data_IF_340009161674
#
_entry.id   IF_340009161674
#
_cell.length_a   1.000
_cell.length_b   1.000
_cell.length_c   1.000
_cell.angle_alpha   90.00
_cell.angle_beta   90.00
_cell.angle_gamma   90.00
#
_symmetry.space_group_name_H-M   'P 1'
#
loop_
_entity.id
_entity.type
_entity.pdbx_description
1 polymer ?
#
# COMPACT_ATOMS: atom_id res chain seq x y z
N UNK A 1 5.21 13.43 -3.85
CA UNK A 1 4.13 13.47 -4.79
C UNK A 1 4.03 12.68 -6.09
N UNK A 2 3.42 12.12 -6.51
CA UNK A 2 3.12 11.94 -7.89
C UNK A 2 2.54 12.53 -9.11
N UNK A 3 2.76 13.73 -9.57
CA UNK A 3 2.21 14.68 -10.29
C UNK A 3 1.35 14.02 -11.41
N UNK A 4 1.36 12.71 -11.82
CA UNK A 4 0.50 12.44 -12.89
C UNK A 4 -0.57 11.73 -12.29
N UNK A 5 -0.74 11.23 -11.14
CA UNK A 5 -1.34 10.70 -10.65
C UNK A 5 -2.50 11.27 -9.73
N UNK A 6 -1.47 12.68 -9.15
CA UNK A 6 -2.30 13.94 -8.23
C UNK A 6 -2.88 14.56 -9.05
N UNK A 7 -3.04 14.71 -10.44
CA UNK A 7 -3.37 15.73 -11.58
C UNK A 7 -4.48 14.85 -11.79
N UNK A 8 -4.44 13.34 -12.30
CA UNK A 8 -5.43 13.04 -12.64
C UNK A 8 -6.87 12.83 -11.17
N UNK A 9 -6.26 12.38 -10.09
CA UNK A 9 -7.42 12.30 -9.20
C UNK A 9 -7.96 14.10 -9.11
N UNK A 10 -7.09 14.86 -9.22
CA UNK A 10 -7.46 16.42 -9.38
C UNK A 10 -8.34 17.05 -10.34
N UNK A 11 -8.33 16.47 -11.42
CA UNK A 11 -9.06 16.63 -12.27
C UNK A 11 -10.67 16.26 -12.42
N UNK A 12 -10.30 15.05 -11.47
CA UNK A 12 -11.84 13.89 -11.56
C UNK A 12 -12.29 14.31 -10.27
N UNK A 13 -11.76 14.89 -9.13
CA UNK A 13 -12.43 14.95 -7.58
C UNK A 13 -12.31 16.60 -7.52
N UNK A 14 -11.28 17.20 -8.06
CA UNK A 14 -11.32 18.30 -7.47
C UNK A 14 -10.03 18.22 -7.05
N UNK A 15 -9.34 19.52 -6.58
CA UNK A 15 -8.32 19.67 -5.83
C UNK A 15 -8.42 19.71 -4.44
N UNK A 16 -7.75 19.03 -3.66
CA UNK A 16 -7.54 18.87 -2.18
C UNK A 16 -8.13 20.16 -1.64
N UNK A 17 -8.92 20.87 -1.18
CA UNK A 17 -8.92 21.94 -0.79
C UNK A 17 -10.17 21.69 0.47
N UNK A 18 -9.37 22.50 1.80
CA UNK A 18 -10.20 21.76 2.91
C UNK A 18 -11.73 22.66 2.76
N UNK A 19 -12.70 22.11 3.36
CA UNK A 19 -13.88 22.37 3.27
C UNK A 19 -13.98 23.47 4.08
N UNK A 20 -15.09 24.49 3.48
CA UNK A 20 -15.34 25.90 4.16
C UNK A 20 -15.55 25.87 5.70
N UNK A 21 -14.92 26.68 6.96
CA UNK A 21 -15.22 26.50 7.93
C UNK A 21 -17.00 26.96 8.09
N UNK A 22 -17.54 27.80 7.00
CA UNK A 22 -18.83 28.52 6.96
C UNK A 22 -19.36 27.36 6.58
N UNK A 23 -19.40 26.55 5.54
CA UNK A 23 -20.37 25.46 5.35
C UNK A 23 -21.16 24.48 6.16
N UNK A 24 -22.58 24.56 5.43
CA UNK A 24 -23.43 23.74 5.97
C UNK A 24 -23.22 22.01 6.63
N UNK A 25 -23.67 21.66 7.44
CA UNK A 25 -23.99 20.39 7.05
C UNK A 25 -24.47 19.48 5.69
N UNK A 26 -25.65 20.49 5.38
CA UNK A 26 -26.09 20.09 3.72
C UNK A 26 -25.11 20.45 2.57
N UNK A 27 -24.14 21.16 2.73
CA UNK A 27 -23.30 21.27 1.93
C UNK A 27 -21.78 20.58 1.94
N UNK A 28 -22.01 20.05 3.20
CA UNK A 28 -20.90 18.75 3.24
C UNK A 28 -21.31 17.60 2.96
N UNK A 29 -22.41 17.65 3.44
CA UNK A 29 -22.93 16.11 2.96
C UNK A 29 -22.61 16.07 1.38
N UNK A 30 -23.61 16.87 0.15
CA UNK A 30 -23.88 16.92 -0.92
C UNK A 30 -22.50 17.33 -1.65
N UNK A 31 -21.27 17.58 -0.90
CA UNK A 31 -19.47 17.46 -1.51
C UNK A 31 -19.21 15.94 -1.27
N UNK A 32 -20.05 15.45 -0.06
CA UNK A 32 -19.22 14.05 -0.18
C UNK A 32 -20.32 13.24 -0.92
N UNK A 33 -21.31 13.38 -0.65
CA UNK A 33 -22.41 12.40 -1.93
C UNK A 33 -21.31 12.59 -3.32
N UNK A 34 -21.13 13.65 -4.19
CA UNK A 34 -20.07 13.87 -5.14
C UNK A 34 -19.40 13.38 -5.17
N UNK A 35 -18.14 13.19 -4.17
CA UNK A 35 -17.11 12.98 -4.58
C UNK A 35 -17.15 11.32 -4.64
N UNK A 36 -18.14 10.80 -3.61
CA UNK A 36 -18.12 9.08 -3.54
C UNK A 36 -18.97 8.45 -4.61
N UNK A 37 -19.43 9.44 -5.79
CA UNK A 37 -19.99 9.07 -6.78
C UNK A 37 -19.27 9.08 -7.96
N UNK A 38 -17.93 10.14 -7.92
CA UNK A 38 -17.47 9.92 -8.49
C UNK A 38 -16.18 8.76 -8.43
N UNK A 39 -15.63 8.65 -7.68
CA UNK A 39 -15.12 7.75 -6.74
C UNK A 39 -15.41 6.05 -6.97
N UNK A 40 -16.69 5.58 -7.03
CA UNK A 40 -17.80 4.65 -7.37
C UNK A 40 -17.75 4.59 -8.82
N UNK A 41 -17.82 5.64 -9.43
CA UNK A 41 -16.91 5.52 -11.23
C UNK A 41 -15.60 5.13 -11.47
N UNK A 42 -14.44 5.91 -10.85
CA UNK A 42 -13.44 5.22 -10.69
C UNK A 42 -12.63 3.89 -10.32
N UNK A 43 -13.65 3.23 -9.49
CA UNK A 43 -13.58 1.68 -8.92
C UNK A 43 -14.12 1.17 -10.07
N UNK A 44 -15.14 1.53 -10.86
CA UNK A 44 -16.03 1.06 -11.45
C UNK A 44 -15.00 0.60 -12.89
N UNK A 45 -14.10 2.05 -13.05
CA UNK A 45 -13.26 1.29 -14.11
C UNK A 45 -11.71 0.80 -13.49
N UNK A 46 -11.69 1.18 -12.91
CA UNK A 46 -10.66 0.37 -12.68
C UNK A 46 -10.58 -0.96 -12.41
N UNK A 47 -11.51 -1.59 -12.00
CA UNK A 47 -12.04 -2.70 -12.16
C UNK A 47 -12.41 -3.48 -13.36
N UNK A 48 -12.34 -3.08 -14.29
CA UNK A 48 -12.32 -2.98 -15.41
C UNK A 48 -10.73 -3.80 -16.24
N UNK A 49 -9.90 -2.99 -15.29
CA UNK A 49 -8.02 -3.40 -15.65
C UNK A 49 -7.86 -4.82 -15.04
N UNK A 50 -8.00 -5.84 -16.23
CA UNK A 50 -7.77 -7.34 -15.53
C UNK A 50 -6.23 -7.52 -16.13
N UNK A 51 -6.09 -6.80 -17.02
CA UNK A 51 -4.75 -7.62 -18.00
C UNK A 51 -4.16 -6.07 -18.57
N UNK A 52 -2.85 -6.23 -19.06
CA UNK A 52 -2.40 -5.21 -19.84
C UNK A 52 -3.09 -4.98 -20.94
N UNK A 53 -3.58 -5.60 -21.73
CA UNK A 53 -4.22 -5.41 -22.80
C UNK A 53 -5.74 -4.98 -22.56
N UNK A 54 -5.91 -5.16 -21.64
CA UNK A 54 -7.40 -4.41 -21.49
C UNK A 54 -7.19 -2.93 -21.00
N UNK A 55 -6.07 -2.42 -20.54
CA UNK A 55 -6.05 -0.68 -20.27
C UNK A 55 -6.39 -0.05 -21.69
N UNK A 56 -6.41 -1.03 -22.64
CA UNK A 56 -6.94 0.42 -24.28
C UNK A 56 -8.20 0.17 -24.43
N UNK A 57 -9.17 -0.79 -23.93
CA UNK A 57 -10.27 -1.27 -24.54
C UNK A 57 -11.39 -1.40 -23.21
N UNK A 58 -11.02 -0.57 -22.20
CA UNK A 58 -12.22 -0.78 -20.74
C UNK A 58 -13.19 0.11 -21.52
N UNK A 59 -13.02 1.64 -22.12
CA UNK A 59 -14.08 2.39 -22.43
C UNK A 59 -15.38 1.84 -23.13
N UNK A 60 -14.95 0.71 -23.69
CA UNK A 60 -16.16 -0.17 -24.93
C UNK A 60 -16.90 -0.53 -23.73
N UNK A 61 -16.47 -1.18 -22.37
CA UNK A 61 -16.98 -1.52 -21.69
C UNK A 61 -18.01 -1.00 -20.95
N UNK A 62 -18.07 0.38 -21.04
CA UNK A 62 -18.48 1.51 -19.52
C UNK A 62 -18.90 2.84 -20.44
N UNK A 63 -19.75 2.91 -21.45
CA UNK A 63 -20.30 3.56 -22.21
C UNK A 63 -20.74 4.72 -21.61
N UNK A 64 -21.30 4.29 -20.27
CA UNK A 64 -21.71 5.63 -19.21
C UNK A 64 -20.47 6.33 -19.14
N UNK A 65 -19.84 6.15 -18.78
CA UNK A 65 -18.56 6.71 -17.79
C UNK A 65 -19.02 8.27 -18.50
N UNK A 66 -19.22 9.16 -17.39
CA UNK A 66 -18.92 10.70 -17.48
C UNK A 66 -17.17 11.30 -18.09
N UNK A 67 -17.67 11.88 -19.39
CA UNK A 67 -16.92 12.13 -20.44
C UNK A 67 -15.30 12.66 -19.97
N UNK A 68 -15.52 13.87 -18.62
CA UNK A 68 -14.30 14.28 -18.04
C UNK A 68 -13.32 13.15 -17.05
N UNK A 69 -14.27 12.22 -16.61
CA UNK A 69 -13.71 10.72 -16.09
C UNK A 69 -13.01 10.10 -17.28
N UNK A 70 -13.46 9.85 -18.01
CA UNK A 70 -13.00 8.98 -19.16
C UNK A 70 -12.03 9.35 -19.70
N UNK A 71 -11.99 10.95 -20.13
CA UNK A 71 -10.72 11.85 -20.90
C UNK A 71 -9.62 11.72 -19.23
N UNK A 72 -10.03 11.96 -18.39
CA UNK A 72 -8.56 11.92 -17.89
C UNK A 72 -8.01 10.36 -16.90
N UNK A 73 -9.12 9.64 -16.92
CA UNK A 73 -8.33 7.83 -16.73
C UNK A 73 -7.60 7.66 -18.23
N UNK A 74 -7.91 8.02 -19.21
CA UNK A 74 -7.42 7.62 -20.34
C UNK A 74 -5.66 8.51 -21.07
N UNK A 75 -5.74 9.31 -20.13
CA UNK A 75 -4.66 10.01 -20.57
C UNK A 75 -3.51 9.59 -19.46
N UNK A 76 -3.93 9.26 -18.23
CA UNK A 76 -3.75 8.67 -17.06
C UNK A 76 -3.26 7.44 -17.85
N UNK A 77 -3.73 6.65 -18.14
CA UNK A 77 -3.28 4.89 -18.76
C UNK A 77 -2.06 4.95 -19.67
N UNK A 78 -2.07 6.44 -21.03
CA UNK A 78 -1.24 6.23 -21.68
C UNK A 78 -0.14 7.20 -21.62
N UNK A 79 0.09 7.90 -20.57
CA UNK A 79 1.43 8.58 -20.13
C UNK A 79 1.98 7.29 -18.94
N UNK A 80 1.15 6.16 -18.08
CA UNK A 80 1.52 5.60 -16.99
C UNK A 80 2.33 4.59 -17.22
N UNK A 81 1.74 3.76 -18.60
CA UNK A 81 1.83 2.51 -18.83
C UNK A 81 2.88 1.82 -19.36
N UNK A 82 3.96 2.89 -20.04
CA UNK A 82 4.96 2.63 -20.27
C UNK A 82 6.29 1.84 -19.87
N UNK A 83 6.77 0.73 -19.98
CA UNK A 83 8.30 0.37 -19.14
C UNK A 83 9.21 1.12 -19.77
N UNK A 84 10.06 1.62 -18.29
CA UNK A 84 11.04 3.06 -18.38
C UNK A 84 11.72 2.14 -19.41
N UNK A 85 12.64 2.72 -20.63
CA UNK A 85 13.59 2.55 -21.35
C UNK A 85 15.18 1.62 -20.72
N UNK A 86 15.21 2.03 -19.69
CA UNK A 86 16.03 1.31 -18.54
C UNK A 86 15.69 -0.59 -18.36
N UNK A 87 14.36 -0.70 -18.34
CA UNK A 87 13.70 -2.01 -18.61
C UNK A 87 14.34 -3.11 -19.06
N UNK A 88 15.35 -4.22 -18.38
CA UNK A 88 15.30 -5.12 -19.15
C UNK A 88 14.86 -6.10 -18.89
N UNK A 89 13.79 -6.99 -20.19
CA UNK A 89 12.67 -7.73 -19.84
C UNK A 89 13.47 -8.81 -19.53
N UNK A 90 14.66 -9.11 -19.93
CA UNK A 90 15.74 -10.59 -19.50
C UNK A 90 15.63 -10.78 -17.68
N UNK A 91 15.92 -9.50 -17.57
CA UNK A 91 15.89 -9.47 -15.94
C UNK A 91 14.36 -9.54 -14.99
N UNK A 92 13.42 -8.86 -15.51
CA UNK A 92 11.85 -9.57 -15.58
C UNK A 92 11.92 -10.56 -15.56
N UNK A 93 12.08 -11.43 -16.41
CA UNK A 93 11.70 -12.65 -16.70
C UNK A 93 12.56 -14.17 -15.59
N UNK A 94 13.59 -13.00 -15.34
CA UNK A 94 14.27 -14.27 -14.34
C UNK A 94 13.88 -13.74 -12.51
N UNK A 95 13.64 -12.75 -12.56
CA UNK A 95 12.90 -12.66 -10.94
C UNK A 95 11.28 -13.50 -11.26
N UNK A 96 10.74 -13.18 -12.09
CA UNK A 96 9.41 -13.76 -12.21
C UNK A 96 9.80 -15.47 -12.07
N UNK A 97 10.49 -15.82 -12.86
CA UNK A 97 10.96 -17.18 -12.06
C UNK A 97 11.52 -17.26 -10.90
N UNK A 98 12.23 -16.56 -10.51
CA UNK A 98 13.06 -16.65 -8.61
C UNK A 98 11.57 -17.09 -8.13
N UNK A 99 10.80 -15.84 -8.24
CA UNK A 99 9.86 -15.82 -7.34
C UNK A 99 8.89 -16.99 -7.44
N UNK A 100 8.29 -17.66 -8.56
CA UNK A 100 7.54 -18.58 -8.76
C UNK A 100 8.31 -19.87 -8.00
N UNK A 101 9.64 -20.38 -8.79
CA UNK A 101 10.67 -21.51 -8.05
C UNK A 101 10.25 -21.74 -6.53
N UNK A 102 10.30 -20.72 -5.91
CA UNK A 102 10.24 -20.62 -4.44
C UNK A 102 8.99 -20.73 -4.05
N UNK A 103 8.28 -20.32 -4.90
CA UNK A 103 6.63 -20.87 -4.53
C UNK A 103 6.56 -20.24 -3.27
N UNK A 104 5.68 -21.29 -2.12
CA UNK A 104 5.33 -21.09 -1.00
C UNK A 104 6.40 -20.14 -0.12
N UNK A 105 7.30 -19.90 -0.16
CA UNK A 105 8.71 -19.78 0.41
C UNK A 105 7.98 -17.95 -0.04
N UNK A 106 8.14 -17.84 -1.09
CA UNK A 106 7.79 -16.35 -1.93
C UNK A 106 6.67 -15.58 -1.32
N UNK A 107 5.57 -16.37 -1.06
CA UNK A 107 4.27 -16.16 -0.09
C UNK A 107 5.01 -15.73 1.35
N UNK A 108 5.28 -16.87 1.97
CA UNK A 108 5.54 -16.74 3.59
C UNK A 108 6.27 -15.44 3.56
N UNK A 109 7.69 -15.09 2.99
CA UNK A 109 8.22 -13.79 3.08
C UNK A 109 7.36 -12.67 2.96
N UNK A 110 6.58 -12.53 1.90
CA UNK A 110 5.97 -11.50 1.85
C UNK A 110 4.91 -11.31 3.19
N UNK A 111 4.80 -12.31 3.75
CA UNK A 111 3.87 -12.50 5.09
C UNK A 111 4.55 -11.60 6.03
N UNK A 112 5.47 -12.86 6.20
CA UNK A 112 6.06 -12.69 7.48
C UNK A 112 7.35 -11.79 7.65
N UNK A 113 7.94 -10.78 6.99
CA UNK A 113 8.86 -10.38 6.13
C UNK A 113 8.15 -8.62 6.03
N UNK A 114 7.70 -9.19 4.10
CA UNK A 114 7.93 -7.76 3.81
C UNK A 114 6.48 -7.48 4.44
N UNK A 115 5.15 -7.42 4.52
CA UNK A 115 4.64 -6.77 5.86
C UNK A 115 4.89 -6.72 6.45
N UNK A 116 5.40 -7.08 7.60
CA UNK A 116 5.50 -6.53 8.89
C UNK A 116 6.42 -5.41 8.52
N UNK A 117 7.41 -5.25 8.08
CA UNK A 117 8.31 -4.64 7.76
C UNK A 117 7.26 -2.85 7.37
N UNK A 118 6.64 -2.71 6.82
CA UNK A 118 6.01 -2.15 6.06
C UNK A 118 5.37 -1.10 7.30
N UNK A 119 4.93 -1.82 8.32
CA UNK A 119 4.51 -1.23 9.66
C UNK A 119 5.84 -0.73 10.56
N UNK A 120 6.90 -0.44 10.39
CA UNK A 120 7.93 -0.93 11.08
C UNK A 120 7.86 0.97 11.13
N UNK A 121 8.17 1.87 10.33
CA UNK A 121 8.10 3.45 9.49
C UNK A 121 6.52 3.89 10.07
N UNK A 122 7.46 4.40 11.49
CA UNK A 122 5.35 5.41 11.49
C UNK A 122 4.39 6.46 10.88
N UNK A 123 5.10 6.96 9.84
CA UNK A 123 4.82 8.02 9.05
C UNK A 123 3.80 6.80 8.13
N UNK A 124 4.04 6.02 7.39
CA UNK A 124 3.44 4.68 7.23
C UNK A 124 2.60 4.13 7.87
N UNK A 125 2.56 3.69 8.61
CA UNK A 125 1.65 3.37 9.58
C UNK A 125 0.53 4.06 10.05
N UNK A 126 0.80 5.17 9.80
CA UNK A 126 -0.08 6.14 10.74
C UNK A 126 -1.19 6.51 9.21
N UNK A 127 -0.64 6.51 7.77
CA UNK A 127 -1.43 6.74 6.71
C UNK A 127 -2.31 5.22 6.62
N UNK A 128 -1.84 3.98 7.34
CA UNK A 128 -2.53 3.15 7.13
C UNK A 128 -3.56 2.65 8.48
N UNK A 129 -3.36 3.55 9.08
CA UNK A 129 -3.98 3.94 10.89
C UNK A 129 -5.45 4.33 9.95
N UNK A 130 -4.97 5.72 10.03
CA UNK A 130 -6.18 7.10 9.29
C UNK A 130 -7.13 6.16 8.55
N UNK A 131 -6.59 5.08 7.71
CA UNK A 131 -7.62 4.93 6.48
C UNK A 131 -8.35 3.66 7.15
N UNK A 132 -8.27 2.91 8.50
CA UNK A 132 -8.85 2.16 9.57
C UNK A 132 -8.94 0.96 8.97
N UNK A 133 -8.66 1.12 7.17
CA UNK A 133 -8.71 -0.47 6.85
C UNK A 133 -8.43 -1.69 7.28
N UNK A 134 -6.78 -1.50 7.72
CA UNK A 134 -6.58 -2.52 8.73
C UNK A 134 -6.16 -2.85 9.59
N UNK A 135 -6.91 -2.38 10.25
CA UNK A 135 -7.38 -3.10 11.72
C UNK A 135 -8.88 -3.47 11.82
N UNK A 136 -9.75 -3.03 10.98
CA UNK A 136 -10.72 -3.98 10.58
C UNK A 136 -11.18 -4.66 9.48
N UNK A 137 -10.44 -4.75 8.76
CA UNK A 137 -10.11 -5.38 6.95
C UNK A 137 -9.25 -6.11 6.77
N UNK A 138 -8.40 -6.51 8.17
CA UNK A 138 -7.09 -7.21 7.53
C UNK A 138 -6.87 -8.45 6.54
N UNK A 139 -7.88 -9.38 6.41
CA UNK A 139 -7.77 -9.95 5.67
C UNK A 139 -8.26 -9.65 3.90
N UNK A 140 -9.01 -8.66 4.23
CA UNK A 140 -9.01 -7.89 2.78
C UNK A 140 -8.06 -7.01 2.19
N UNK A 141 -7.21 -6.02 3.41
CA UNK A 141 -5.90 -5.78 2.91
C UNK A 141 -5.00 -6.75 2.25
N UNK A 142 -4.53 -8.02 3.10
CA UNK A 142 -3.34 -8.61 2.93
C UNK A 142 -4.17 -9.53 1.04
N UNK A 143 -5.12 -9.80 0.99
CA UNK A 143 -5.85 -10.12 -0.23
C UNK A 143 -5.50 -8.85 -1.41
N UNK A 144 -6.24 -7.49 -1.06
CA UNK A 144 -5.23 -6.82 -1.81
C UNK A 144 -4.07 -6.74 -2.25
N UNK A 145 -3.00 -6.61 -1.16
CA UNK A 145 -1.60 -6.99 -1.68
C UNK A 145 -1.22 -7.86 -2.16
N UNK A 146 -1.86 -8.97 -2.16
CA UNK A 146 -1.45 -10.15 -2.77
C UNK A 146 -1.96 -10.15 -4.34
N UNK A 147 -3.08 -9.57 -4.66
CA UNK A 147 -3.66 -9.00 -6.05
C UNK A 147 -3.00 -8.26 -6.82
N UNK A 148 -2.33 -7.50 -6.18
CA UNK A 148 -1.31 -6.14 -6.73
C UNK A 148 0.39 -7.19 -7.53
N UNK A 149 0.56 -7.88 -5.86
CA UNK A 149 1.94 -9.33 -6.26
C UNK A 149 1.91 -10.14 -7.03
N UNK A 150 0.93 -11.21 -7.17
CA UNK A 150 1.38 -12.03 -7.98
C UNK A 150 0.92 -11.70 -9.64
N UNK A 151 0.21 -10.69 -9.89
CA UNK A 151 -0.06 -10.69 -11.03
C UNK A 151 1.97 -9.47 -11.68
N UNK A 152 2.19 -9.20 -10.56
CA UNK A 152 3.30 -8.55 -11.09
C UNK A 152 4.35 -9.87 -11.00
N UNK A 153 4.37 -10.63 -10.35
CA UNK A 153 5.47 -11.78 -10.15
C UNK A 153 5.09 -12.26 -11.20
N UNK A 154 3.88 -13.09 -11.72
CA UNK A 154 3.77 -14.13 -12.74
C UNK A 154 4.30 -14.12 -13.88
N UNK A 155 4.94 -15.02 -14.99
CA UNK A 155 5.30 -14.91 -15.99
C UNK A 155 4.89 -13.87 -16.72
N UNK A 156 5.47 -13.24 -17.38
CA UNK A 156 4.53 -12.03 -18.43
C UNK A 156 4.21 -11.16 -17.81
N UNK A 157 3.82 -11.18 -16.49
CA UNK A 157 3.09 -10.29 -16.05
C UNK A 157 3.01 -8.75 -16.12
N UNK A 158 4.26 -8.33 -16.34
CA UNK A 158 4.68 -6.75 -16.67
C UNK A 158 5.02 -6.98 -18.42
N UNK A 159 5.50 -7.86 -19.12
CA UNK A 159 5.91 -7.58 -20.15
C UNK A 159 5.36 -7.92 -21.32
N UNK A 160 4.06 -8.94 -20.61
CA UNK A 160 3.28 -9.65 -21.94
C UNK A 160 1.78 -8.80 -21.78
N UNK A 161 1.10 -8.67 -22.90
CA UNK A 161 -0.44 -8.17 -23.47
C UNK A 161 -1.63 -9.09 -22.13
N UNK A 162 -1.30 -10.48 -21.94
CA UNK A 162 -2.57 -11.02 -21.36
C UNK A 162 -1.90 -10.92 -19.85
N UNK A 163 -0.76 -10.53 -19.88
CA UNK A 163 -0.23 -10.48 -17.99
C UNK A 163 -0.97 -9.07 -17.35
N UNK A 164 -1.21 -9.29 -15.63
CA UNK A 164 -1.62 -8.41 -15.13
C UNK A 164 -1.25 -7.49 -14.73
N UNK A 165 0.27 -7.09 -14.60
CA UNK A 165 0.73 -6.36 -13.88
C UNK A 165 0.85 -5.33 -13.85
N UNK A 166 0.94 -4.82 -15.07
CA UNK A 166 0.96 -3.29 -15.81
C UNK A 166 -0.22 -2.79 -15.17
N UNK A 167 -1.55 -3.20 -15.44
CA UNK A 167 -2.47 -2.80 -14.81
C UNK A 167 -2.75 -2.68 -13.53
N UNK A 168 -2.72 -3.60 -12.94
CA UNK A 168 -2.62 -3.56 -10.88
C UNK A 168 -1.59 -2.65 -10.51
N UNK A 169 -0.20 -2.45 -10.90
CA UNK A 169 0.45 -1.60 -10.56
C UNK A 169 0.04 -0.19 -11.00
N UNK A 170 -0.85 0.51 -12.10
CA UNK A 170 -1.64 1.61 -12.60
C UNK A 170 -2.82 1.52 -11.71
N UNK A 171 -3.57 0.27 -11.11
CA UNK A 171 -4.74 0.71 -10.10
C UNK A 171 -4.32 1.54 -8.47
N UNK A 172 -3.30 0.51 -8.41
CA UNK A 172 -2.62 1.15 -7.00
C UNK A 172 -2.14 2.10 -6.68
N UNK A 173 -1.00 2.99 -8.01
CA UNK A 173 -0.84 4.10 -8.09
C UNK A 173 -1.66 5.07 -8.20
N UNK A 174 -2.86 4.80 -8.69
CA UNK A 174 -4.34 5.71 -8.42
C UNK A 174 -4.95 5.87 -7.41
N UNK A 175 -5.08 4.64 -6.91
CA UNK A 175 -5.49 4.65 -5.26
C UNK A 175 -4.44 5.58 -4.07
N UNK A 176 -3.45 5.21 -4.43
CA UNK A 176 -2.66 6.17 -3.68
C UNK A 176 -2.75 7.45 -4.04
N UNK A 177 -2.73 8.10 -5.19
CA UNK A 177 -3.46 9.25 -5.11
C UNK A 177 -4.97 9.82 -4.82
N UNK A 178 -5.87 9.04 -4.58
CA UNK A 178 -6.75 9.09 -4.44
C UNK A 178 -6.92 9.06 -2.49
N UNK A 179 -6.13 8.45 -1.78
CA UNK A 179 -6.06 8.10 -0.89
C UNK A 179 -5.83 9.77 -0.33
N UNK A 180 -4.60 9.98 -1.24
CA UNK A 180 -3.56 11.28 -0.49
C UNK A 180 -4.29 12.52 -0.60
N UNK A 181 -5.33 12.29 -1.84
CA UNK A 181 -6.60 13.59 -1.89
C UNK A 181 -8.05 13.43 -0.86
N UNK A 182 -8.18 12.51 -1.00
CA UNK A 182 -9.15 12.66 0.70
C UNK A 182 -8.43 12.97 1.78
N UNK A 183 -7.35 12.41 2.13
CA UNK A 183 -6.41 12.83 3.58
C UNK A 183 -6.44 14.12 3.77
N UNK A 184 -5.74 14.87 2.48
CA UNK A 184 -5.65 16.13 2.58
C UNK A 184 -6.77 17.69 2.80
N UNK A 185 -7.44 16.88 2.78
CA UNK A 185 -9.14 17.74 2.35
C UNK A 185 -9.85 18.16 3.92
N UNK A 186 -8.50 17.81 4.89
CA UNK A 186 -8.98 18.27 6.36
C UNK A 186 -7.90 18.57 7.07
N UNK A 187 -7.90 19.56 7.77
CA UNK A 187 -6.75 19.62 8.99
C UNK A 187 -7.19 19.26 10.06
N UNK A 188 -6.65 18.98 11.22
CA UNK A 188 -7.01 18.82 12.40
C UNK A 188 -7.33 19.86 13.13
N UNK A 189 -7.29 20.92 13.00
CA UNK A 189 -8.44 22.15 13.29
C UNK A 189 -9.51 22.48 13.10
N UNK A 190 -9.12 22.03 11.58
CA UNK A 190 -10.55 22.05 10.70
C UNK A 190 -11.43 20.81 11.25
N UNK A 191 -11.01 19.83 11.91
CA UNK A 191 -11.74 18.96 12.16
C UNK A 191 -12.52 19.13 13.29
N UNK A 192 -11.81 19.65 14.32
CA UNK A 192 -11.93 20.06 15.53
C UNK A 192 -13.24 21.37 15.75
N UNK A 193 -13.16 22.31 14.77
CA UNK A 193 -13.61 23.19 14.53
C UNK A 193 -15.30 22.45 14.33
N UNK A 194 -15.48 21.71 12.67
CA UNK A 194 -16.41 20.86 12.64
C UNK A 194 -17.04 20.10 13.61
N UNK A 195 -16.65 19.23 14.32
CA UNK A 195 -16.99 18.67 15.53
C UNK A 195 -17.60 19.71 16.73
N UNK A 196 -17.20 20.54 17.03
CA UNK A 196 -17.66 21.86 17.70
C UNK A 196 -19.08 22.34 17.34
N UNK A 197 -18.91 22.37 16.13
CA UNK A 197 -20.17 22.70 15.38
C UNK A 197 -21.41 21.61 15.43
N UNK A 198 -21.01 20.52 15.85
CA UNK A 198 -21.86 19.19 15.38
C UNK A 198 -22.24 18.38 14.05
N UNK A 199 -21.23 19.15 13.19
CA UNK A 199 -21.49 18.96 11.56
C UNK A 199 -20.68 17.28 11.53
N UNK A 200 -19.64 17.22 12.32
CA UNK A 200 -19.39 16.11 12.65
C UNK A 200 -18.93 14.97 13.96
N UNK A 201 -19.92 13.78 13.48
CA UNK A 201 -19.74 13.13 15.14
C UNK A 201 -18.72 12.85 15.48
N UNK A 202 -18.59 12.36 16.59
CA UNK A 202 -17.66 11.97 17.42
C UNK A 202 -16.55 10.75 16.80
N UNK A 203 -16.04 10.26 16.79
CA UNK A 203 -15.40 9.08 16.34
C UNK A 203 -16.61 7.86 16.10
N UNK A 204 -17.26 7.30 15.35
CA UNK A 204 -18.50 6.72 15.46
C UNK A 204 -17.38 4.90 15.28
N UNK A 205 -17.74 4.23 16.55
CA UNK A 205 -17.01 2.66 17.02
C UNK A 205 -17.33 2.09 15.26
N UNK A 206 -16.47 1.38 14.43
CA UNK A 206 -16.61 0.82 13.48
C UNK A 206 -18.06 0.07 13.58
N UNK A 207 -18.99 1.23 12.65
CA UNK A 207 -20.32 1.12 11.90
C UNK A 207 -19.68 -0.19 11.14
N UNK A 208 -20.26 -1.41 11.00
CA UNK A 208 -20.20 -2.62 10.32
C UNK A 208 -21.03 -2.39 9.58
N UNK A 209 -21.12 -1.57 8.39
CA UNK A 209 -21.99 -1.37 7.17
C UNK A 209 -21.02 -1.49 5.89
N UNK A 210 -21.82 -2.17 4.90
CA UNK A 210 -21.58 -2.32 3.32
C UNK A 210 -20.98 -0.93 2.48
N UNK A 211 -21.34 0.31 3.68
CA UNK A 211 -20.26 1.45 3.25
C UNK A 211 -19.17 1.94 3.57
N UNK A 212 -18.35 1.04 3.75
CA UNK A 212 -16.90 0.77 4.12
C UNK A 212 -16.17 2.41 3.82
N UNK A 213 -16.71 3.23 2.54
CA UNK A 213 -16.19 3.99 1.88
C UNK A 213 -16.34 5.05 2.53
N UNK A 214 -17.70 5.45 3.39
CA UNK A 214 -18.37 7.00 3.87
C UNK A 214 -17.54 6.75 5.39
N UNK A 215 -17.32 5.59 6.08
CA UNK A 215 -16.61 4.84 7.32
C UNK A 215 -15.25 5.79 7.32
N UNK A 216 -14.63 5.61 6.16
CA UNK A 216 -13.34 5.91 6.24
C UNK A 216 -13.07 7.64 5.90
N UNK A 217 -14.19 8.31 4.95
CA UNK A 217 -14.39 9.65 4.80
C UNK A 217 -14.85 10.64 6.53
N UNK A 218 -15.78 10.06 7.09
CA UNK A 218 -16.12 10.53 8.03
C UNK A 218 -14.55 9.90 9.15
N UNK A 219 -13.98 9.13 8.85
CA UNK A 219 -12.99 8.76 10.23
C UNK A 219 -11.49 9.98 9.78
N UNK A 220 -11.57 10.43 8.38
CA UNK A 220 -10.28 11.45 7.60
C UNK A 220 -11.05 12.63 8.41
N UNK A 221 -12.27 12.98 8.46
CA UNK A 221 -13.29 14.49 8.89
C UNK A 221 -12.61 14.46 10.57
N UNK A 222 -13.12 13.54 11.25
CA UNK A 222 -13.00 12.97 12.75
C UNK A 222 -11.88 13.75 12.96
N UNK A 223 -10.74 13.73 12.53
CA UNK A 223 -9.12 13.73 12.84
C UNK A 223 -8.72 14.72 12.17
N UNK A 224 -8.72 14.74 10.58
CA UNK A 224 -7.84 15.53 9.82
C UNK A 224 -6.48 15.24 9.92
N UNK A 225 -5.31 15.50 8.93
CA UNK A 225 -4.28 15.43 8.94
C UNK A 225 -3.42 16.59 9.09
N UNK A 226 -2.28 16.48 10.12
CA UNK A 226 -1.30 17.66 10.07
C UNK A 226 0.18 17.53 8.93
N UNK A 227 -0.22 18.64 8.12
CA UNK A 227 0.76 18.53 7.44
C UNK A 227 2.17 18.93 7.94
N UNK A 228 2.20 19.18 9.31
CA UNK A 228 3.92 18.99 9.41
C UNK A 228 4.84 16.85 9.47
N UNK A 229 3.33 16.14 9.61
CA UNK A 229 3.77 15.22 9.56
C UNK A 229 4.03 14.76 7.37
N UNK A 230 4.06 15.83 6.81
CA UNK A 230 4.47 15.55 5.57
C UNK A 230 3.16 14.84 4.66
N UNK A 231 3.66 15.15 3.20
CA UNK A 231 2.28 14.46 2.98
C UNK A 231 2.35 12.59 2.82
N UNK A 232 0.72 12.28 2.76
CA UNK A 232 0.36 10.38 2.78
C UNK A 232 1.05 10.31 1.30
N UNK A 233 1.24 9.07 1.76
CA UNK A 233 1.45 8.38 0.53
C UNK A 233 2.81 9.09 -0.47
N UNK A 234 3.99 9.66 0.50
CA UNK A 234 4.80 10.39 -0.56
C UNK A 234 5.90 9.19 -0.91
N UNK A 235 6.51 10.07 -1.81
CA UNK A 235 7.19 9.39 -2.73
C UNK A 235 8.48 8.03 -1.61
N UNK A 236 8.84 8.95 -0.43
CA UNK A 236 9.58 8.10 0.22
C UNK A 236 9.18 6.99 0.87
N UNK A 237 7.89 7.02 1.54
CA UNK A 237 6.87 6.06 2.07
C UNK A 237 6.36 4.60 0.61
N UNK A 238 6.51 5.17 -0.16
CA UNK A 238 6.87 4.19 -1.20
C UNK A 238 7.59 3.32 -1.47
N UNK A 239 8.85 4.16 -1.71
CA UNK A 239 9.70 3.95 -2.40
C UNK A 239 10.36 2.81 -1.30
N UNK A 240 10.14 2.94 0.50
CA UNK A 240 10.60 2.02 1.74
C UNK A 240 9.52 0.95 1.19
N UNK A 241 8.53 1.25 1.03
CA UNK A 241 7.24 -0.33 0.80
C UNK A 241 8.19 -1.02 -0.41
N UNK A 242 8.53 -0.36 -1.53
CA UNK A 242 9.04 -1.01 -2.80
C UNK A 242 10.34 -1.75 -1.92
N UNK A 243 11.35 -1.16 -1.09
CA UNK A 243 12.00 -2.23 -0.96
C UNK A 243 11.61 -3.27 0.00
N UNK A 244 10.75 -3.26 1.00
CA UNK A 244 9.64 -4.74 1.51
C UNK A 244 9.56 -5.59 0.74
N UNK A 245 9.05 -5.45 -0.79
CA UNK A 245 9.21 -6.50 -1.66
C UNK A 245 10.17 -6.56 -2.43
N UNK A 246 11.46 -6.11 -2.60
CA UNK A 246 12.82 -6.43 -3.24
C UNK A 246 13.40 -6.61 -2.18
N UNK A 247 14.04 -5.60 -1.51
CA UNK A 247 15.56 -6.11 -0.53
C UNK A 247 15.04 -6.82 0.76
N UNK A 248 13.67 -6.64 1.26
CA UNK A 248 13.38 -7.59 2.48
C UNK A 248 13.10 -8.82 1.78
N UNK A 249 12.47 -9.30 1.02
CA UNK A 249 12.34 -10.60 0.07
C UNK A 249 13.95 -11.29 -0.27
N UNK A 250 14.40 -10.49 -0.43
CA UNK A 250 16.26 -11.09 -0.26
C UNK A 250 16.80 -11.50 0.58
N UNK A 251 16.86 -10.46 1.64
CA UNK A 251 17.46 -10.72 2.90
C UNK A 251 16.75 -11.98 3.81
N UNK A 252 15.29 -11.57 3.23
CA UNK A 252 14.26 -13.16 3.65
C UNK A 252 15.31 -14.33 3.57
N UNK A 253 15.03 -14.43 1.77
CA UNK A 253 15.68 -15.74 1.24
C UNK A 253 17.40 -16.26 2.24
N UNK A 254 17.88 -15.19 2.34
CA UNK A 254 19.65 -14.80 2.50
C UNK A 254 19.21 -15.65 4.27
N UNK A 255 18.21 -15.27 4.95
CA UNK A 255 18.05 -15.65 6.40
C UNK A 255 17.59 -17.03 6.87
N UNK A 256 16.70 -17.35 5.89
CA UNK A 256 16.15 -18.88 5.91
C UNK A 256 17.40 -19.50 4.79
N UNK A 257 18.70 -19.34 4.30
CA UNK A 257 19.46 -20.51 3.37
C UNK A 257 19.46 -20.75 2.50
N UNK A 258 18.99 -19.42 2.13
CA UNK A 258 18.01 -19.82 0.51
C UNK A 258 19.15 -18.70 -0.42
N UNK A 259 20.37 -19.00 -0.59
CA UNK A 259 21.39 -17.89 -1.35
C UNK A 259 21.06 -18.13 -2.81
N UNK A 260 20.97 -16.86 -3.30
CA UNK A 260 20.28 -16.40 -4.92
C UNK A 260 21.97 -15.71 -5.04
N UNK A 261 22.51 -16.21 -6.21
CA UNK A 261 23.80 -15.29 -6.68
C UNK A 261 23.42 -13.81 -7.14
N UNK A 262 24.44 -13.15 -7.24
CA UNK A 262 24.53 -11.84 -7.50
C UNK A 262 23.41 -10.86 -8.69
N UNK A 263 23.50 -12.23 -9.83
CA UNK A 263 22.57 -11.87 -10.81
C UNK A 263 21.21 -12.05 -10.70
N UNK A 264 21.15 -12.87 -10.08
CA UNK A 264 19.64 -13.28 -9.41
C UNK A 264 19.00 -12.09 -8.67
N UNK A 265 19.82 -11.27 -7.61
CA UNK A 265 19.14 -10.68 -6.44
C UNK A 265 18.85 -9.34 -7.44
N UNK A 266 20.25 -9.04 -8.20
CA UNK A 266 19.81 -7.97 -9.01
C UNK A 266 18.43 -7.92 -10.15
N UNK A 267 18.67 -9.07 -10.62
CA UNK A 267 16.87 -9.26 -11.60
C UNK A 267 15.95 -9.17 -10.22
N UNK A 268 15.79 -9.63 -9.29
CA UNK A 268 14.64 -9.44 -8.25
C UNK A 268 14.56 -7.79 -8.61
N UNK A 269 15.79 -7.07 -7.78
CA UNK A 269 15.47 -5.53 -7.45
C UNK A 269 15.30 -5.13 -8.92
N UNK A 270 15.64 -5.19 -9.80
CA UNK A 270 15.19 -4.65 -11.16
C UNK A 270 13.66 -5.23 -11.30
N UNK A 271 13.38 -5.85 -11.25
CA UNK A 271 11.79 -5.73 -11.45
C UNK A 271 10.92 -5.17 -10.73
N UNK A 272 11.11 -5.58 -9.41
CA UNK A 272 10.61 -4.19 -8.31
C UNK A 272 11.17 -2.92 -8.95
N UNK A 273 11.91 -2.50 -9.22
CA UNK A 273 12.35 -0.84 -9.46
C UNK A 273 11.46 -0.38 -10.69
N UNK A 274 11.57 -1.67 -11.75
CA UNK A 274 10.36 -1.64 -12.73
C UNK A 274 8.86 -1.33 -12.30
N UNK A 275 8.64 -2.35 -11.35
CA UNK A 275 7.40 -1.36 -10.51
C UNK A 275 7.24 -0.21 -9.80
N UNK A 276 8.73 -0.01 -9.02
CA UNK A 276 8.59 1.18 -8.70
C UNK A 276 8.04 2.57 -9.69
N UNK A 277 8.88 2.43 -11.04
CA UNK A 277 8.38 3.34 -11.94
C UNK A 277 6.96 3.30 -12.34
N UNK A 278 6.36 2.19 -12.45
CA UNK A 278 5.13 2.26 -12.91
C UNK A 278 4.11 3.25 -11.75
N UNK A 279 4.33 2.77 -10.55
CA UNK A 279 3.98 3.19 -9.48
C UNK A 279 4.01 4.88 -8.99
N UNK A 280 4.96 5.48 -9.98
CA UNK A 280 5.38 6.90 -10.10
C UNK A 280 6.22 7.27 -9.38
N UNK A 281 7.22 5.96 -8.45
CA UNK A 281 8.68 6.33 -7.24
C UNK A 281 9.71 6.66 -8.75
N UNK A 282 10.32 8.06 -7.95
CA UNK A 282 11.88 8.45 -8.91
C UNK A 282 12.65 7.98 -8.96
N UNK A 283 13.48 7.64 -9.57
CA UNK A 283 14.75 6.85 -9.84
C UNK A 283 15.72 6.96 -8.68
N UNK A 284 15.56 8.16 -8.15
CA UNK A 284 16.60 8.31 -7.14
C UNK A 284 16.29 7.95 -5.67
N UNK A 285 15.47 7.16 -5.51
CA UNK A 285 14.88 6.46 -4.55
C UNK A 285 14.49 5.07 -4.35
N UNK A 286 15.69 4.89 -6.05
CA UNK A 286 15.55 2.81 -6.54
C UNK A 286 17.11 2.63 -5.95
N UNK A 287 16.94 1.18 -5.62
CA UNK A 287 18.16 0.72 -5.97
C UNK A 287 18.28 -0.23 -5.89
N UNK A 288 19.63 -0.43 -6.99
CA UNK A 288 20.52 -1.37 -7.67
C UNK A 288 21.26 -2.63 -7.71
N UNK A 289 21.52 -2.18 -6.31
CA UNK A 289 21.88 -3.51 -5.71
C UNK A 289 21.87 -4.23 -4.38
N UNK A 290 21.91 -4.75 -3.77
CA UNK A 290 21.80 -5.22 -2.76
C UNK A 290 22.60 -3.85 -1.54
N UNK A 291 24.00 -3.82 -1.41
CA UNK A 291 24.49 -3.16 -0.20
C UNK A 291 23.67 -1.71 -0.58
N UNK A 292 23.43 -1.01 -1.87
CA UNK A 292 22.12 0.27 -2.14
C UNK A 292 20.69 0.50 -1.33
N UNK A 293 20.41 -1.26 -1.24
CA UNK A 293 19.37 -1.51 -1.07
C UNK A 293 18.99 -0.86 0.45
N UNK A 294 20.05 -1.72 1.30
CA UNK A 294 20.59 -2.09 2.34
C UNK A 294 20.86 -0.75 3.19
N UNK A 295 21.41 0.30 2.78
CA UNK A 295 21.83 1.74 3.07
C UNK A 295 20.67 2.70 2.63
N UNK A 296 19.93 2.72 1.89
CA UNK A 296 18.69 3.29 1.70
C UNK A 296 17.78 3.15 2.80
N UNK A 297 17.21 1.16 2.87
CA UNK A 297 16.64 1.18 4.13
C UNK A 297 16.67 1.54 5.01
N UNK A 298 18.06 1.19 5.12
CA UNK A 298 17.93 1.96 6.86
C UNK A 298 18.17 3.09 7.15
N UNK A 299 18.31 3.87 6.18
CA UNK A 299 18.11 5.62 6.26
C UNK A 299 16.81 5.81 6.02
N UNK A 300 15.98 5.34 5.10
CA UNK A 300 14.61 5.59 5.55
C UNK A 300 13.70 5.01 7.25
N UNK A 301 14.22 4.22 7.38
CA UNK A 301 13.94 3.54 8.88
C UNK A 301 14.33 4.40 10.03
N UNK A 302 15.98 4.64 9.83
CA UNK A 302 16.19 5.50 10.97
C UNK A 302 15.19 7.21 10.58
N UNK A 303 15.08 7.81 10.05
CA UNK A 303 14.31 9.04 9.47
C UNK A 303 12.72 8.33 9.86
N UNK A 304 11.93 7.35 9.66
CA UNK A 304 11.04 7.17 9.54
C UNK A 304 10.65 6.69 11.56
N UNK A 305 11.42 6.37 12.26
CA UNK A 305 11.86 6.20 13.87
C UNK A 305 11.97 7.63 14.44
N UNK A 306 12.73 8.88 13.75
CA UNK A 306 12.46 9.74 14.55
C UNK A 306 11.68 10.19 14.23
N UNK A 307 10.46 10.33 13.42
CA UNK A 307 9.00 11.13 13.27
C UNK A 307 7.98 10.40 14.15
N UNK A 308 8.68 9.32 15.23
CA UNK A 308 7.71 8.85 16.04
C UNK A 308 6.32 9.68 16.36
N UNK A 309 4.71 9.39 16.34
CA UNK A 309 4.28 10.19 16.81
C UNK A 309 3.11 9.38 17.85
N UNK A 310 2.93 10.12 18.76
CA UNK A 310 1.78 9.52 19.91
C UNK A 310 0.30 9.45 19.66
N UNK A 311 -0.49 8.63 19.61
CA UNK A 311 -0.46 7.66 20.22
C UNK A 311 0.42 6.79 18.60
N UNK A 312 1.27 5.67 18.95
CA UNK A 312 1.97 4.71 18.15
C UNK A 312 0.51 3.82 17.81
N UNK A 313 0.40 3.75 16.29
CA UNK A 313 -0.18 3.03 15.64
C UNK A 313 0.02 1.95 15.18
N UNK A 314 1.54 1.62 15.01
CA UNK A 314 2.51 0.30 15.08
C UNK A 314 2.15 -0.75 15.85
N UNK A 315 2.05 -1.25 16.68
CA UNK A 315 1.70 -2.39 17.44
C UNK A 315 -0.04 -2.92 17.17
N UNK A 316 -1.06 -1.78 16.82
CA UNK A 316 -1.98 -1.93 16.45
C UNK A 316 -2.59 -3.10 15.64
N UNK A 317 -1.33 -2.12 14.59
CA UNK A 317 -1.40 -3.01 13.20
C UNK A 317 -0.54 -4.38 13.01
N UNK A 318 0.16 -4.75 13.71
CA UNK A 318 0.87 -5.71 14.03
C UNK A 318 0.27 -6.51 14.40
N UNK A 319 -0.40 -6.63 15.51
CA UNK A 319 -1.45 -7.24 16.57
C UNK A 319 -2.46 -7.69 15.25
N UNK A 320 -2.79 -7.02 14.59
CA UNK A 320 -4.20 -7.25 13.64
C UNK A 320 -3.85 -8.26 12.59
N UNK A 321 -2.69 -8.06 12.23
CA UNK A 321 -1.89 -9.15 10.94
C UNK A 321 -1.82 -10.28 11.93
N UNK A 322 -0.94 -10.36 13.25
CA UNK A 322 -0.82 -11.82 13.67
C UNK A 322 -1.87 -12.83 13.91
N UNK A 323 -2.60 -11.74 14.72
CA UNK A 323 -4.12 -12.26 14.82
C UNK A 323 -4.96 -13.18 13.63
N UNK A 324 -4.80 -12.36 12.26
CA UNK A 324 -5.32 -12.56 10.79
C UNK A 324 -4.37 -13.79 10.60
N UNK A 325 -3.02 -13.94 10.56
CA UNK A 325 -2.23 -15.06 10.60
C UNK A 325 -2.57 -16.12 11.20
N UNK A 326 -2.60 -16.09 12.50
CA UNK A 326 -2.57 -17.13 13.49
C UNK A 326 -4.33 -17.79 13.40
N UNK A 327 -5.38 -17.12 12.80
CA UNK A 327 -6.65 -17.56 12.87
C UNK A 327 -6.79 -18.55 11.74
N UNK A 328 -5.59 -18.90 10.77
CA UNK A 328 -5.78 -20.10 9.43
C UNK A 328 -5.16 -20.97 10.08
N UNK A 329 -4.26 -20.94 11.69
CA UNK A 329 -3.57 -22.45 11.84
C UNK A 329 -4.74 -22.83 12.76
N UNK A 330 -4.87 -24.13 12.34
CA UNK A 330 -5.78 -25.14 13.08
C UNK A 330 -4.95 -25.53 14.60
N UNK A 331 -3.56 -25.55 14.56
CA UNK A 331 -3.16 -25.59 15.67
C UNK A 331 -2.95 -25.06 16.72
N UNK A 332 -3.03 -24.88 17.86
CA UNK A 332 -3.26 -23.66 18.75
C UNK A 332 -1.70 -23.75 18.81
N UNK A 333 -0.92 -24.80 18.93
CA UNK A 333 0.76 -24.87 19.36
C UNK A 333 1.25 -24.15 18.15
N UNK A 334 0.94 -24.14 16.97
CA UNK A 334 1.43 -23.81 15.77
C UNK A 334 0.86 -21.98 15.45
N UNK A 335 0.02 -21.36 16.14
CA UNK A 335 -0.37 -20.56 16.05
C UNK A 335 0.78 -19.28 16.04
N UNK A 336 1.41 -19.02 17.33
CA UNK A 336 2.48 -18.42 17.18
C UNK A 336 3.58 -18.70 15.84
N UNK A 337 3.32 -19.01 15.28
CA UNK A 337 4.98 -19.89 14.08
C UNK A 337 4.83 -18.30 13.11
N UNK A 338 3.75 -17.42 12.57
CA UNK A 338 3.95 -16.68 12.11
C UNK A 338 4.72 -15.56 12.85
N UNK A 339 4.50 -15.47 13.70
CA UNK A 339 5.33 -14.08 14.89
C UNK A 339 6.59 -14.42 15.27
N UNK A 340 6.97 -15.56 15.78
CA UNK A 340 7.99 -16.18 15.61
C UNK A 340 8.89 -15.67 14.27
N UNK A 341 8.82 -16.41 13.38
CA UNK A 341 8.85 -16.47 11.76
C UNK A 341 9.37 -14.98 11.85
N UNK A 342 8.40 -13.98 12.03
CA UNK A 342 8.70 -12.80 11.40
C UNK A 342 9.55 -12.36 12.30
N UNK A 343 9.94 -12.22 13.63
CA UNK A 343 10.61 -11.88 14.95
C UNK A 343 12.22 -12.56 14.14
N UNK A 344 12.42 -13.69 13.70
CA UNK A 344 13.29 -14.09 13.12
C UNK A 344 14.15 -13.15 11.74
N UNK A 345 12.73 -13.27 10.91
CA UNK A 345 13.17 -12.30 9.93
C UNK A 345 13.54 -10.78 9.93
N UNK A 346 12.81 -9.97 10.52
CA UNK A 346 13.00 -8.20 10.71
C UNK A 346 13.86 -8.20 11.80
N UNK A 347 14.27 -9.01 12.58
CA UNK A 347 15.17 -8.99 13.79
C UNK A 347 14.48 -8.22 14.78
N UNK A 348 15.28 -8.05 16.16
CA UNK A 348 14.73 -7.79 17.44
C UNK A 348 14.51 -6.50 17.32
N UNK A 349 14.97 -5.09 16.95
CA UNK A 349 14.63 -3.88 16.75
C UNK A 349 13.18 -3.32 15.81
N UNK A 350 13.36 -4.36 14.66
CA UNK A 350 11.71 -4.02 14.21
C UNK A 350 10.70 -4.89 14.82
N UNK A 351 11.04 -5.78 15.88
CA UNK A 351 10.30 -6.53 16.44
C UNK A 351 9.85 -5.87 17.88
N UNK A 352 10.32 -5.48 18.19
CA UNK A 352 10.29 -4.41 19.52
C UNK A 352 9.21 -2.77 18.86
N UNK A 353 9.68 -2.49 17.60
CA UNK A 353 9.33 -1.65 17.48
C UNK A 353 7.66 -1.76 16.89
N UNK A 354 7.08 -2.80 16.50
CA UNK A 354 5.88 -3.60 16.43
C UNK A 354 5.28 -4.14 17.73
N UNK A 355 5.39 -4.36 18.91
CA UNK A 355 5.49 -4.70 20.08
C UNK A 355 5.32 -6.19 19.85
N UNK A 356 5.86 -7.38 19.29
CA UNK A 356 5.39 -8.78 18.76
C UNK A 356 6.54 -9.13 19.72
N UNK A 357 7.56 -8.52 20.60
CA UNK A 357 9.26 -8.89 20.85
C UNK A 357 8.81 -9.96 22.61
N UNK A 358 7.08 -9.47 22.73
CA UNK A 358 6.52 -10.58 24.20
C UNK A 358 6.77 -11.63 24.38
N UNK A 359 6.48 -12.33 25.61
CA UNK A 359 6.28 -13.85 25.51
C UNK A 359 5.13 -14.75 24.76
N UNK A 360 6.48 -15.53 24.49
CA UNK A 360 5.48 -16.74 23.19
C UNK A 360 5.32 -18.30 23.97
N UNK A 361 4.13 -19.02 23.98
CA UNK A 361 4.56 -20.73 24.93
C UNK A 361 5.18 -21.14 24.75
N UNK A 362 5.91 -21.94 26.00
CA UNK A 362 7.62 -22.91 25.51
C UNK A 362 7.60 -23.35 24.70
N UNK A 363 5.94 -24.60 24.02
CA UNK A 363 5.95 -25.51 23.44
C UNK A 363 6.31 -25.23 22.37
N UNK A 364 5.30 -23.72 21.88
CA UNK A 364 5.49 -23.23 20.25
C UNK A 364 7.03 -22.87 20.08
N UNK A 365 8.03 -22.58 21.18
CA UNK A 365 9.06 -22.06 20.88
C UNK A 365 10.25 -23.43 20.72
N UNK A 366 9.49 -24.54 21.46
CA UNK A 366 10.56 -25.60 20.97
C UNK A 366 10.38 -26.75 20.06
N UNK A 367 8.99 -26.05 19.00
CA UNK A 367 8.75 -26.33 18.12
C UNK A 367 8.48 -25.96 16.52
N UNK A 368 9.14 -24.95 16.89
CA UNK A 368 9.51 -23.42 15.53
C UNK A 368 10.56 -23.85 15.42
#
# INVERSE_FOLDING_TARGET
>A
TDPLADQTMADILGPWESPALTASLADLETGYATHWERIDVVNAVIGLWQDNAGLDHWHDRLPTVPRPIADALRDYVMAARELPDWADRAMIARAEEIFFDQGVLSCTLLFSASLPECYVVPDLAEVLHTTGQLEQRTDYRIRSTAAMVFPVMMRGGLTEPAGGGIAQVLKVRLIHAMVRNLILRTSPQEAEALRERGLVAAPVPALRSALGSRTMQHALFAHGWDMARGLPCNQEEQAYTLLTFGYVYLRGLRTLGVGLDEHDERAVLHAWNVVGHLVGIRRELMAFTMPEAEALFARMQARGRAALVEPDPRPGLADALFRNLAGVIPWPVAKPFPLLLSRRLIGARAAADLAIDGAVPFASRLLF
#
